data_IF_420659811658
#
_entry.id   IF_420659811658
#
_cell.length_a   1.000
_cell.length_b   1.000
_cell.length_c   1.000
_cell.angle_alpha   90.00
_cell.angle_beta   90.00
_cell.angle_gamma   90.00
#
_symmetry.space_group_name_H-M   'P 1'
#
loop_
_entity.id
_entity.type
_entity.pdbx_description
1 polymer ?
#
# COMPACT_ATOMS: atom_id res chain seq x y z
N UNK A 1 -24.08 19.23 -51.62
CA UNK A 1 -24.06 18.29 -52.23
C UNK A 1 -21.89 17.76 -51.94
N UNK A 2 -21.25 18.78 -52.04
CA UNK A 2 -19.95 18.32 -52.48
C UNK A 2 -19.25 18.06 -50.62
N UNK A 3 -20.17 18.66 -49.76
CA UNK A 3 -19.73 18.37 -48.74
C UNK A 3 -19.77 16.87 -48.00
N UNK A 4 -21.01 16.48 -48.46
CA UNK A 4 -21.55 15.27 -47.43
C UNK A 4 -21.04 13.89 -48.74
N UNK A 5 -20.28 14.03 -49.61
CA UNK A 5 -19.78 13.12 -50.17
C UNK A 5 -17.92 13.12 -49.66
N UNK A 6 -17.61 14.07 -49.39
CA UNK A 6 -16.28 14.42 -49.40
C UNK A 6 -16.37 13.77 -47.64
N UNK A 7 -16.99 13.63 -46.91
CA UNK A 7 -17.52 13.19 -45.41
C UNK A 7 -17.88 11.84 -45.74
N UNK A 8 -18.56 11.39 -46.72
CA UNK A 8 -18.56 9.50 -46.83
C UNK A 8 -16.98 9.17 -47.10
N UNK A 9 -16.32 9.71 -48.31
CA UNK A 9 -15.18 9.19 -48.38
C UNK A 9 -14.15 9.52 -47.41
N UNK A 10 -13.90 10.23 -46.56
CA UNK A 10 -13.17 10.46 -45.64
C UNK A 10 -13.89 9.38 -44.04
N UNK A 11 -14.85 9.26 -43.80
CA UNK A 11 -15.14 7.84 -43.32
C UNK A 11 -14.79 6.35 -43.67
N UNK A 12 -15.28 6.54 -45.03
CA UNK A 12 -14.60 4.64 -45.15
C UNK A 12 -13.43 4.49 -45.27
N UNK A 13 -12.42 5.54 -45.66
CA UNK A 13 -10.94 5.92 -45.84
C UNK A 13 -10.88 5.60 -44.24
N UNK A 14 -11.27 5.99 -43.43
CA UNK A 14 -11.03 5.74 -41.50
C UNK A 14 -11.70 4.50 -41.40
N UNK A 15 -12.66 4.08 -41.98
CA UNK A 15 -13.19 2.82 -41.34
C UNK A 15 -12.14 1.06 -41.86
N UNK A 16 -11.55 1.49 -42.96
CA UNK A 16 -10.45 0.55 -43.77
C UNK A 16 -9.17 0.55 -43.07
N UNK A 17 -8.86 1.72 -42.69
CA UNK A 17 -7.80 2.45 -42.23
C UNK A 17 -7.95 1.76 -40.14
N UNK A 18 -8.70 1.78 -39.41
CA UNK A 18 -9.07 1.11 -38.56
C UNK A 18 -9.56 0.05 -38.60
N UNK A 19 -10.14 -0.96 -39.57
CA UNK A 19 -9.97 -2.33 -39.44
C UNK A 19 -8.84 -2.79 -39.61
N UNK A 20 -8.01 -2.36 -40.75
CA UNK A 20 -6.42 -2.71 -40.89
C UNK A 20 -5.73 -2.58 -39.80
N UNK A 21 -5.79 -1.31 -38.94
CA UNK A 21 -4.91 -1.58 -37.60
C UNK A 21 -5.40 -2.60 -36.50
N UNK A 22 -6.64 -2.66 -36.58
CA UNK A 22 -7.15 -3.08 -36.02
C UNK A 22 -6.78 -4.77 -35.61
N UNK A 23 -7.06 -5.01 -36.60
CA UNK A 23 -7.19 -6.98 -37.25
C UNK A 23 -5.63 -7.29 -37.41
N UNK A 24 -4.69 -6.61 -38.20
CA UNK A 24 -3.40 -6.66 -39.03
C UNK A 24 -2.40 -6.41 -38.16
N UNK A 25 -2.35 -5.42 -37.15
CA UNK A 25 -1.79 -5.23 -36.62
C UNK A 25 -1.95 -5.23 -35.06
N UNK A 26 -2.97 -4.86 -34.39
CA UNK A 26 -3.42 -4.84 -33.00
C UNK A 26 -3.62 -6.43 -32.52
N UNK A 27 -4.35 -6.83 -33.26
CA UNK A 27 -4.79 -8.38 -32.43
C UNK A 27 -3.65 -9.13 -32.61
N UNK A 28 -2.96 -9.83 -33.81
CA UNK A 28 -1.63 -10.53 -33.86
C UNK A 28 -0.34 -10.34 -32.00
N UNK A 29 -0.22 -8.99 -32.15
CA UNK A 29 0.77 -8.64 -31.52
C UNK A 29 -0.24 -8.87 -29.54
N UNK A 30 -1.91 -8.41 -29.42
CA UNK A 30 -2.25 -9.05 -28.38
C UNK A 30 -2.49 -10.43 -27.92
N UNK A 31 -2.18 -11.27 -29.34
CA UNK A 31 -2.50 -12.62 -29.25
C UNK A 31 -1.04 -13.26 -29.39
N UNK A 32 0.34 -12.42 -29.06
CA UNK A 32 1.63 -13.21 -28.33
C UNK A 32 1.33 -13.73 -27.28
N UNK A 33 1.61 -15.25 -27.07
CA UNK A 33 1.44 -15.55 -25.75
C UNK A 33 2.69 -14.75 -25.22
N UNK A 34 2.29 -14.31 -23.88
CA UNK A 34 3.17 -13.38 -22.93
C UNK A 34 4.09 -15.00 -22.71
N UNK A 35 5.47 -14.54 -22.56
CA UNK A 35 6.58 -16.12 -22.20
C UNK A 35 6.09 -15.95 -21.06
N UNK A 36 5.38 -16.75 -20.42
CA UNK A 36 5.08 -18.00 -19.11
C UNK A 36 7.08 -17.62 -18.32
N UNK A 37 7.01 -16.42 -17.80
CA UNK A 37 8.02 -16.54 -16.99
C UNK A 37 8.24 -17.63 -15.93
N UNK A 38 8.70 -18.65 -16.21
CA UNK A 38 8.70 -20.04 -15.29
C UNK A 38 9.74 -19.85 -14.11
N UNK A 39 9.44 -18.68 -13.52
CA UNK A 39 9.57 -18.26 -11.64
C UNK A 39 9.82 -19.91 -11.19
N UNK A 40 11.36 -20.38 -10.94
CA UNK A 40 11.52 -21.45 -10.32
C UNK A 40 10.57 -21.90 -9.05
N UNK A 41 10.02 -23.12 -9.33
CA UNK A 41 8.54 -23.45 -8.14
C UNK A 41 8.97 -23.32 -6.75
N UNK A 42 10.53 -23.25 -6.38
CA UNK A 42 11.21 -22.89 -5.10
C UNK A 42 10.75 -21.43 -4.61
N UNK A 43 10.31 -20.61 -5.85
CA UNK A 43 10.00 -18.90 -5.33
C UNK A 43 8.28 -18.89 -5.01
N UNK A 44 8.02 -19.74 -5.72
CA UNK A 44 6.27 -19.71 -5.66
C UNK A 44 5.97 -20.11 -4.42
N UNK A 45 6.96 -21.35 -3.58
CA UNK A 45 6.47 -21.98 -2.29
C UNK A 45 6.94 -20.82 -1.28
N UNK A 46 8.42 -20.45 -1.26
CA UNK A 46 8.60 -18.82 -0.13
C UNK A 46 7.46 -17.81 -0.46
N UNK A 47 7.04 -17.25 -2.08
CA UNK A 47 5.75 -16.36 -2.07
C UNK A 47 4.60 -16.34 -0.93
N UNK A 48 3.80 -18.12 -1.27
CA UNK A 48 2.78 -18.65 -0.93
C UNK A 48 2.96 -18.55 0.86
N UNK A 49 3.79 -19.16 1.26
CA UNK A 49 4.31 -19.00 2.57
C UNK A 49 4.72 -17.31 3.26
N UNK A 50 4.62 -16.50 2.60
CA UNK A 50 4.90 -15.39 3.17
C UNK A 50 3.41 -14.65 3.20
N UNK A 51 2.80 -14.51 2.20
CA UNK A 51 1.62 -14.57 1.49
C UNK A 51 0.81 -14.57 3.13
N UNK A 52 0.70 -15.79 3.50
CA UNK A 52 0.32 -17.17 4.25
C UNK A 52 0.61 -15.65 6.00
N UNK A 53 2.21 -15.56 6.40
CA UNK A 53 2.22 -14.86 7.29
C UNK A 53 1.59 -13.53 7.42
N UNK A 54 1.96 -12.91 6.08
CA UNK A 54 1.03 -11.53 6.06
C UNK A 54 -0.46 -11.62 6.31
N UNK A 55 -1.07 -12.72 6.02
CA UNK A 55 -2.65 -12.27 6.16
C UNK A 55 -2.91 -13.28 7.88
N UNK A 56 -1.44 -13.21 8.78
CA UNK A 56 -1.57 -13.79 10.02
C UNK A 56 -1.33 -12.70 10.93
N UNK A 57 -1.16 -11.52 10.72
CA UNK A 57 -0.20 -10.33 10.95
C UNK A 57 -1.98 -9.65 11.78
N UNK A 58 -1.14 -9.53 13.06
CA UNK A 58 -2.18 -8.21 13.88
C UNK A 58 -2.44 -7.17 12.81
N UNK A 59 -3.63 -6.72 12.54
CA UNK A 59 -3.83 -4.99 11.84
C UNK A 59 -3.74 -3.71 12.52
N UNK A 60 -3.61 -3.15 12.18
CA UNK A 60 -2.60 -1.79 12.50
C UNK A 60 -2.82 -1.46 13.90
N UNK A 61 -2.22 -1.02 14.33
CA UNK A 61 -2.45 -0.83 16.19
C UNK A 61 -2.62 1.12 15.77
N UNK A 62 -3.75 1.23 16.27
CA UNK A 62 -3.84 3.18 16.38
C UNK A 62 -3.71 3.44 17.58
N UNK A 63 -2.84 4.26 17.76
CA UNK A 63 -2.30 5.35 18.98
C UNK A 63 -3.03 6.40 19.07
N UNK A 64 -3.99 7.35 19.74
CA UNK A 64 -4.55 8.47 20.06
C UNK A 64 -4.15 9.23 20.32
N UNK A 65 -4.06 10.45 19.96
CA UNK A 65 -3.27 11.66 20.67
C UNK A 65 -4.24 12.69 20.88
N UNK A 66 -4.12 13.98 21.87
CA UNK A 66 -4.20 14.82 22.06
C UNK A 66 -5.03 15.76 20.99
N UNK A 67 -5.56 16.99 20.62
CA UNK A 67 -5.83 17.52 19.76
C UNK A 67 -4.58 18.42 19.94
N UNK A 68 -4.04 19.08 18.80
CA UNK A 68 -2.54 19.60 18.58
C UNK A 68 -1.57 19.27 19.83
N UNK A 69 -1.71 18.22 20.36
CA UNK A 69 -0.58 18.14 20.79
C UNK A 69 0.22 16.33 20.88
N UNK A 70 1.55 16.06 21.06
CA UNK A 70 1.88 14.79 21.29
C UNK A 70 1.42 13.99 22.55
N UNK A 71 0.69 14.29 22.86
CA UNK A 71 0.19 13.69 24.59
C UNK A 71 -0.55 12.39 23.82
N UNK A 72 -0.06 11.16 24.57
CA UNK A 72 -0.97 9.91 24.32
C UNK A 72 -2.79 9.95 25.13
N UNK A 73 -3.51 9.45 24.28
CA UNK A 73 -4.73 9.33 24.75
C UNK A 73 -5.27 7.74 24.88
N UNK A 74 -4.93 7.36 26.15
CA UNK A 74 -5.49 5.68 26.35
C UNK A 74 -6.53 5.58 25.50
N UNK A 75 -6.98 4.59 24.67
CA UNK A 75 -8.67 4.41 24.20
C UNK A 75 -8.52 2.81 25.09
N UNK A 76 -9.79 2.38 24.98
CA UNK A 76 -10.67 1.31 25.87
C UNK A 76 -10.16 0.10 24.29
N UNK A 77 -9.49 -0.59 25.06
CA UNK A 77 -9.01 -1.46 23.92
C UNK A 77 -7.35 -1.57 23.30
N UNK A 78 -6.43 -0.76 23.80
CA UNK A 78 -5.71 -0.56 23.43
C UNK A 78 -4.68 -1.63 23.69
N UNK A 79 -4.69 -1.63 25.06
CA UNK A 79 -3.61 -2.89 25.54
C UNK A 79 -4.34 -4.36 24.93
N UNK A 80 -5.47 -4.72 24.84
CA UNK A 80 -5.73 -6.19 23.55
C UNK A 80 -4.35 -6.24 22.25
N UNK A 81 -4.35 -5.02 21.96
CA UNK A 81 -4.20 -4.74 20.67
C UNK A 81 -2.28 -4.75 20.72
N UNK A 82 -1.91 -4.24 21.92
CA UNK A 82 -0.31 -4.07 22.13
C UNK A 82 -0.15 -5.25 22.66
N UNK A 83 -0.86 -6.35 23.35
CA UNK A 83 -0.59 -7.72 23.64
C UNK A 83 -0.55 -8.53 22.33
N UNK A 84 -1.52 -8.67 21.90
CA UNK A 84 -1.25 -9.18 20.07
C UNK A 84 -0.11 -8.73 19.69
N UNK A 85 0.55 -7.70 19.24
CA UNK A 85 1.57 -6.96 19.04
C UNK A 85 3.10 -7.88 19.43
N UNK A 86 2.45 -7.31 20.80
CA UNK A 86 3.87 -7.98 21.37
C UNK A 86 4.16 -9.61 21.50
N UNK A 87 3.07 -10.08 21.35
CA UNK A 87 2.38 -12.10 20.78
C UNK A 87 3.46 -12.09 19.78
N UNK A 88 2.86 -11.24 18.81
CA UNK A 88 3.44 -11.38 17.06
C UNK A 88 5.03 -11.12 17.18
N UNK A 89 5.42 -10.18 17.55
CA UNK A 89 6.89 -9.63 17.89
C UNK A 89 7.83 -10.49 18.42
N UNK A 90 7.11 -11.86 19.72
CA UNK A 90 8.09 -12.98 20.50
C UNK A 90 7.74 -13.95 19.26
N UNK A 91 7.27 -14.50 18.23
CA UNK A 91 6.46 -15.32 17.67
C UNK A 91 7.84 -15.29 16.33
N UNK A 92 7.72 -14.07 15.73
CA UNK A 92 8.66 -14.06 14.35
C UNK A 92 9.64 -13.26 14.34
N UNK A 93 10.69 -13.77 15.40
CA UNK A 93 12.33 -12.68 15.58
C UNK A 93 12.84 -11.44 14.24
N UNK A 94 12.17 -11.88 12.89
CA UNK A 94 12.31 -11.03 11.98
C UNK A 94 11.53 -10.06 11.56
N UNK A 95 10.26 -9.63 12.56
CA UNK A 95 9.33 -8.63 12.46
C UNK A 95 10.44 -7.41 12.65
N UNK A 96 9.76 -6.36 12.41
CA UNK A 96 10.04 -4.87 12.47
C UNK A 96 8.16 -4.05 12.87
N UNK A 97 8.53 -3.21 14.23
CA UNK A 97 7.27 -2.44 13.76
C UNK A 97 7.78 -0.94 13.30
N UNK A 98 6.80 -0.46 12.25
CA UNK A 98 7.08 0.60 12.08
C UNK A 98 5.68 1.93 12.30
N UNK A 99 6.89 2.89 13.32
CA UNK A 99 5.78 3.70 13.92
C UNK A 99 5.52 5.10 12.97
N UNK A 100 4.63 5.27 12.21
CA UNK A 100 4.32 6.72 11.95
C UNK A 100 3.27 7.53 12.12
N UNK A 101 3.43 8.54 12.21
CA UNK A 101 2.66 9.82 13.54
C UNK A 101 1.85 10.92 11.86
N UNK A 102 0.47 10.45 12.15
CA UNK A 102 -0.26 11.09 11.48
C UNK A 102 -1.31 12.38 12.09
N UNK A 103 -1.36 13.54 11.34
CA UNK A 103 -1.93 14.47 11.66
C UNK A 103 -3.58 14.69 10.79
N UNK A 104 -4.50 15.76 11.36
CA UNK A 104 -5.81 16.00 10.47
C UNK A 104 -5.07 17.14 9.34
N UNK A 105 -5.91 17.87 8.76
CA UNK A 105 -5.68 18.86 7.62
C UNK A 105 -5.05 20.01 8.02
N UNK A 106 -5.99 20.76 9.22
CA UNK A 106 -5.66 21.71 9.99
C UNK A 106 -4.01 22.27 10.35
N UNK A 107 -4.13 23.45 9.81
CA UNK A 107 -2.61 24.10 10.22
C UNK A 107 -1.76 24.05 9.13
N UNK A 108 -0.26 24.07 9.28
CA UNK A 108 0.47 24.46 7.56
C UNK A 108 1.00 23.17 7.70
N UNK A 109 1.26 22.62 6.59
CA UNK A 109 2.18 21.27 5.90
C UNK A 109 3.53 20.87 7.06
N UNK A 110 4.35 22.10 7.32
CA UNK A 110 5.80 21.36 8.03
C UNK A 110 5.19 22.05 9.18
N UNK A 111 4.19 22.63 9.44
CA UNK A 111 3.86 22.34 11.46
C UNK A 111 3.32 20.76 11.26
N UNK A 112 2.59 20.00 10.66
CA UNK A 112 2.01 18.79 11.01
C UNK A 112 3.02 17.85 10.36
N UNK A 113 3.69 18.17 9.69
CA UNK A 113 4.82 17.54 9.35
C UNK A 113 5.92 16.90 10.93
N UNK A 114 5.83 18.28 11.58
CA UNK A 114 6.72 18.19 12.81
C UNK A 114 6.13 17.82 13.94
N UNK A 115 4.14 17.70 14.21
CA UNK A 115 3.55 17.26 14.82
C UNK A 115 3.46 15.78 14.65
N UNK A 116 3.33 15.33 13.55
CA UNK A 116 3.98 14.00 13.29
C UNK A 116 4.57 13.24 13.50
N UNK A 117 5.68 13.73 13.48
CA UNK A 117 7.38 13.34 13.70
C UNK A 117 7.29 13.04 15.28
N UNK A 118 7.17 14.25 16.36
CA UNK A 118 6.74 14.39 17.62
C UNK A 118 6.27 13.08 18.54
N UNK A 119 4.82 13.00 17.75
CA UNK A 119 3.67 12.26 17.86
C UNK A 119 4.25 10.93 17.41
N UNK A 120 5.24 10.09 16.86
CA UNK A 120 5.58 9.00 16.30
C UNK A 120 6.73 8.70 17.59
N UNK A 121 7.67 9.81 17.76
CA UNK A 121 8.60 9.80 18.89
C UNK A 121 7.84 9.19 20.09
N UNK A 122 6.88 10.05 20.99
CA UNK A 122 6.05 9.71 21.47
C UNK A 122 5.50 8.27 21.95
N UNK A 123 5.08 7.92 20.79
CA UNK A 123 4.75 6.79 20.49
C UNK A 123 5.85 5.68 20.70
N UNK A 124 7.06 5.76 20.34
CA UNK A 124 7.94 5.00 20.32
C UNK A 124 9.03 4.66 22.17
N UNK A 125 8.51 5.86 22.72
CA UNK A 125 8.98 5.72 24.02
C UNK A 125 8.06 4.94 24.76
N UNK A 126 6.48 5.28 24.45
CA UNK A 126 5.61 4.40 25.35
C UNK A 126 6.12 2.85 24.93
N UNK A 127 6.36 2.79 23.83
CA UNK A 127 6.47 1.43 23.16
C UNK A 127 7.86 0.88 23.79
N UNK A 128 8.66 1.29 24.10
CA UNK A 128 9.93 1.03 25.12
C UNK A 128 9.32 0.82 26.09
N UNK A 129 8.56 1.93 26.81
CA UNK A 129 8.22 1.71 28.32
C UNK A 129 7.19 0.29 29.01
N UNK A 130 6.82 0.26 27.91
CA UNK A 130 5.57 -1.47 27.57
C UNK A 130 6.46 -2.57 27.69
N UNK A 131 7.62 -2.13 27.13
CA UNK A 131 8.87 -3.52 26.93
C UNK A 131 8.76 -4.00 25.68
N UNK A 132 8.64 -3.34 24.43
CA UNK A 132 8.84 -3.11 23.15
C UNK A 132 10.47 -3.49 22.85
N UNK A 133 11.13 -4.01 22.01
CA UNK A 133 12.43 -3.89 21.68
C UNK A 133 13.12 -2.67 20.91
N UNK A 134 13.54 -1.73 21.53
CA UNK A 134 13.62 -0.64 20.64
C UNK A 134 14.40 -0.76 19.54
N UNK A 135 15.45 -2.21 19.05
CA UNK A 135 15.94 -2.54 17.61
C UNK A 135 15.03 -3.26 16.62
N UNK A 136 13.88 -2.82 17.05
CA UNK A 136 12.71 -3.18 15.99
C UNK A 136 11.58 -2.76 15.87
N UNK A 137 11.84 -1.27 16.40
CA UNK A 137 10.74 -0.45 16.11
C UNK A 137 11.30 0.83 15.36
#
# INVERSE_FOLDING_TARGET
MKILTIGSVIFVIWAFFSTWLFVDVLKPALKKPVPVVTVPEATNNVADALARIYALMPKDLVIWHDFDKARLAPEPGMEESLSEFKSWLDKYPGSMLLVTGHTDLVGTPEYNEALGLERAQATLKFLEERGFPASRM
#
